data_IF_427130928416
#
_entry.id   IF_427130928416
#
_cell.length_a   1.000
_cell.length_b   1.000
_cell.length_c   1.000
_cell.angle_alpha   90.00
_cell.angle_beta   90.00
_cell.angle_gamma   90.00
#
_symmetry.space_group_name_H-M   'P 1'
#
loop_
_entity.id
_entity.type
_entity.pdbx_description
1 polymer ?
#
# COMPACT_ATOMS: atom_id res chain seq x y z
N UNK A 1 53.49 -43.93 -44.67
CA UNK A 1 54.28 -43.33 -43.82
C UNK A 1 53.44 -41.96 -43.04
N UNK A 2 52.79 -42.05 -42.44
CA UNK A 2 52.69 -42.38 -40.70
C UNK A 2 53.42 -40.54 -40.55
N UNK A 3 52.82 -40.13 -39.05
CA UNK A 3 52.04 -40.18 -38.42
C UNK A 3 51.52 -38.56 -37.78
N UNK A 4 50.05 -39.30 -36.90
CA UNK A 4 49.48 -38.24 -35.93
C UNK A 4 49.88 -37.31 -35.26
N UNK A 5 48.72 -36.42 -35.31
CA UNK A 5 47.67 -35.84 -34.07
C UNK A 5 47.94 -34.72 -33.28
N UNK A 6 46.91 -33.48 -32.86
CA UNK A 6 45.90 -34.02 -32.19
C UNK A 6 44.73 -33.16 -32.04
N UNK A 7 43.50 -33.28 -31.58
CA UNK A 7 42.34 -32.80 -31.01
C UNK A 7 42.36 -31.51 -30.46
N UNK A 8 41.76 -30.83 -30.65
CA UNK A 8 40.90 -30.17 -29.36
C UNK A 8 39.32 -29.40 -29.87
N UNK A 9 38.38 -29.97 -29.40
CA UNK A 9 36.83 -29.70 -29.43
C UNK A 9 36.34 -28.70 -28.82
N UNK A 10 35.87 -27.73 -28.97
CA UNK A 10 35.16 -26.82 -28.25
C UNK A 10 33.87 -26.65 -29.34
N UNK A 11 32.68 -27.45 -28.87
CA UNK A 11 31.46 -27.30 -29.05
C UNK A 11 30.57 -26.71 -28.06
N UNK A 12 30.76 -25.08 -28.08
CA UNK A 12 29.80 -24.36 -26.99
C UNK A 12 28.46 -24.76 -27.35
N UNK A 13 28.02 -25.27 -26.82
CA UNK A 13 26.79 -25.66 -26.66
C UNK A 13 25.31 -24.67 -26.74
N UNK A 14 24.23 -24.75 -27.53
CA UNK A 14 23.39 -23.64 -27.53
C UNK A 14 22.92 -23.84 -26.27
N UNK A 15 22.42 -22.79 -24.84
CA UNK A 15 22.08 -22.49 -24.07
C UNK A 15 20.70 -22.59 -23.86
N UNK A 16 20.64 -24.39 -23.53
CA UNK A 16 18.79 -25.10 -23.07
C UNK A 16 18.54 -23.76 -22.70
N UNK A 17 17.44 -23.21 -23.30
CA UNK A 17 16.10 -22.76 -23.28
C UNK A 17 15.48 -22.82 -21.97
N UNK A 18 16.01 -22.33 -20.76
CA UNK A 18 15.19 -22.27 -19.63
C UNK A 18 13.99 -22.70 -19.44
N UNK A 19 13.32 -23.73 -18.71
CA UNK A 19 11.82 -23.55 -18.91
C UNK A 19 11.03 -22.58 -18.43
N UNK A 20 9.83 -22.05 -19.24
CA UNK A 20 9.07 -20.94 -19.11
C UNK A 20 8.06 -21.14 -17.79
N UNK A 21 8.41 -22.42 -17.08
CA UNK A 21 7.59 -23.01 -16.01
C UNK A 21 7.78 -21.86 -14.59
N UNK A 22 9.23 -21.28 -14.47
CA UNK A 22 9.57 -21.15 -12.78
C UNK A 22 9.19 -19.53 -12.73
N UNK A 23 9.48 -18.45 -14.29
CA UNK A 23 8.44 -17.37 -13.59
C UNK A 23 6.91 -17.27 -13.98
N UNK A 24 6.32 -18.15 -13.97
CA UNK A 24 4.66 -18.19 -14.10
C UNK A 24 3.98 -18.86 -12.80
N UNK A 25 5.43 -19.72 -12.05
CA UNK A 25 4.54 -19.90 -10.39
C UNK A 25 5.14 -18.59 -9.55
N UNK A 26 6.03 -17.89 -9.28
CA UNK A 26 5.79 -16.69 -8.86
C UNK A 26 4.40 -15.66 -8.75
N UNK A 27 4.08 -15.43 -10.53
CA UNK A 27 3.35 -14.73 -10.76
C UNK A 27 1.99 -14.96 -10.29
N UNK A 28 1.42 -16.61 -10.48
CA UNK A 28 0.28 -17.28 -10.02
C UNK A 28 0.19 -16.95 -8.22
N UNK A 29 1.35 -17.10 -8.08
CA UNK A 29 1.15 -16.86 -6.12
C UNK A 29 1.04 -15.81 -5.83
N UNK A 30 1.60 -14.52 -6.20
CA UNK A 30 1.37 -13.20 -6.11
C UNK A 30 -0.17 -12.79 -6.23
N UNK A 31 -1.20 -13.52 -7.88
CA UNK A 31 -1.91 -13.17 -8.10
C UNK A 31 -2.99 -13.74 -6.52
N UNK A 32 -2.42 -14.93 -5.82
CA UNK A 32 -3.62 -14.91 -4.78
C UNK A 32 -3.48 -14.30 -3.43
N UNK A 33 -3.10 -13.39 -3.28
CA UNK A 33 -3.06 -12.60 -2.62
C UNK A 33 -4.29 -11.84 -2.54
N UNK A 34 -5.31 -11.68 -0.96
CA UNK A 34 -6.39 -10.98 -0.85
C UNK A 34 -6.96 -9.87 -1.21
N UNK A 35 -7.80 -9.03 -2.21
CA UNK A 35 -7.46 -7.55 -2.15
C UNK A 35 -8.47 -6.67 -1.25
N UNK A 36 -7.47 -5.61 -0.73
CA UNK A 36 -8.43 -5.01 0.24
C UNK A 36 -9.47 -3.76 -0.49
N UNK A 37 -10.86 -3.48 -0.11
CA UNK A 37 -11.10 -2.19 -0.95
C UNK A 37 -11.57 -1.53 0.50
N UNK A 38 -11.33 -0.01 0.50
CA UNK A 38 -12.07 0.68 1.42
C UNK A 38 -13.06 1.41 1.01
N UNK A 39 -14.29 1.19 1.10
CA UNK A 39 -16.13 2.10 0.71
C UNK A 39 -16.17 3.07 1.57
N UNK A 40 -16.70 4.40 0.76
CA UNK A 40 -16.65 5.72 1.60
C UNK A 40 -18.57 4.75 1.77
N UNK A 41 -19.14 5.13 2.82
CA UNK A 41 -20.85 4.98 3.70
C UNK A 41 -21.51 6.14 3.63
N UNK A 42 -22.53 5.84 2.74
CA UNK A 42 -23.74 7.11 3.11
C UNK A 42 -23.97 7.57 4.86
N UNK A 43 -24.16 6.58 5.45
CA UNK A 43 -24.50 6.46 6.48
C UNK A 43 -23.77 7.42 7.70
N UNK A 44 -24.32 7.72 8.88
CA UNK A 44 -23.91 8.66 9.81
C UNK A 44 -23.03 8.04 10.96
N UNK A 45 -22.82 6.64 10.79
CA UNK A 45 -22.47 5.99 12.28
C UNK A 45 -20.90 5.87 11.87
N UNK A 46 -20.34 5.22 10.76
CA UNK A 46 -19.20 4.87 10.52
C UNK A 46 -18.78 5.47 8.69
N UNK A 47 -17.96 6.56 8.55
CA UNK A 47 -17.48 7.17 7.20
C UNK A 47 -17.14 5.82 5.93
N UNK A 48 -16.12 4.80 6.84
CA UNK A 48 -16.06 3.83 5.85
C UNK A 48 -16.07 2.78 6.22
N UNK A 49 -15.56 2.00 5.47
CA UNK A 49 -16.02 -0.04 5.57
C UNK A 49 -14.68 -0.56 4.62
N UNK A 50 -14.30 -1.56 5.39
CA UNK A 50 -13.07 -2.21 5.01
C UNK A 50 -13.78 -3.21 4.40
N UNK A 51 -13.24 -3.49 3.28
CA UNK A 51 -13.82 -5.07 2.48
C UNK A 51 -13.14 -6.11 1.97
N UNK A 52 -13.14 -7.17 1.95
CA UNK A 52 -11.83 -8.46 1.65
C UNK A 52 -12.28 -8.72 0.24
N UNK A 53 -11.96 -8.97 -1.10
CA UNK A 53 -11.73 -9.51 -2.06
C UNK A 53 -11.09 -10.83 -1.91
N UNK A 54 -11.21 -12.19 -1.65
CA UNK A 54 -10.35 -13.60 -1.97
C UNK A 54 -9.80 -13.50 -3.44
N UNK A 55 -8.63 -13.46 -3.71
CA UNK A 55 -8.14 -13.53 -5.10
C UNK A 55 -8.72 -14.88 -5.59
N UNK A 56 -9.31 -15.05 -6.57
CA UNK A 56 -10.24 -16.19 -7.46
C UNK A 56 -8.52 -17.15 -7.63
N UNK A 57 -8.77 -18.61 -7.42
CA UNK A 57 -7.52 -19.01 -7.60
C UNK A 57 -7.89 -20.27 -8.96
N UNK A 58 -8.06 -19.56 -10.08
CA UNK A 58 -7.90 -20.23 -11.21
C UNK A 58 -9.49 -20.62 -11.63
N UNK A 59 -10.48 -20.16 -10.61
CA UNK A 59 -11.80 -21.04 -11.00
C UNK A 59 -12.79 -19.56 -11.16
N UNK A 60 -13.84 -19.89 -11.95
CA UNK A 60 -14.55 -19.37 -13.16
C UNK A 60 -15.64 -19.06 -11.52
N UNK A 61 -15.75 -18.74 -10.36
CA UNK A 61 -16.54 -18.11 -9.41
C UNK A 61 -16.27 -16.74 -8.05
N UNK A 62 -16.48 -15.93 -9.37
CA UNK A 62 -16.17 -14.91 -8.51
C UNK A 62 -16.70 -14.82 -6.85
N UNK A 63 -15.95 -14.60 -5.79
CA UNK A 63 -16.10 -14.94 -4.58
C UNK A 63 -16.36 -13.78 -4.04
N UNK A 64 -17.90 -13.72 -3.35
CA UNK A 64 -17.96 -12.35 -3.17
C UNK A 64 -17.72 -11.38 -2.00
N UNK A 65 -17.02 -9.95 -2.22
CA UNK A 65 -16.58 -9.29 -1.31
C UNK A 65 -16.84 -9.28 0.28
N UNK A 66 -16.04 -10.04 1.17
CA UNK A 66 -16.65 -10.22 2.25
C UNK A 66 -15.98 -8.85 3.60
N UNK A 67 -17.23 -8.36 3.95
CA UNK A 67 -16.86 -7.74 4.76
C UNK A 67 -16.01 -7.65 6.06
N UNK A 68 -15.05 -7.17 6.33
CA UNK A 68 -14.06 -7.38 7.30
C UNK A 68 -14.51 -6.21 8.45
N UNK A 69 -15.57 -5.36 8.11
CA UNK A 69 -15.93 -4.32 9.39
C UNK A 69 -16.02 -3.01 8.82
N UNK A 70 -16.15 -2.44 9.87
CA UNK A 70 -15.87 -0.95 9.79
C UNK A 70 -14.62 -0.37 10.71
N UNK A 71 -14.25 0.99 9.53
CA UNK A 71 -13.48 1.73 10.33
C UNK A 71 -13.67 2.36 11.69
N UNK A 72 -13.53 2.10 12.67
CA UNK A 72 -13.96 2.77 14.01
C UNK A 72 -13.41 4.63 14.18
N UNK A 73 -11.96 4.17 13.49
CA UNK A 73 -11.16 5.51 13.89
C UNK A 73 -11.57 6.17 13.10
N UNK A 74 -11.95 6.23 11.93
CA UNK A 74 -11.88 6.62 10.36
C UNK A 74 -13.49 7.54 10.55
N UNK A 75 -12.58 9.13 10.34
CA UNK A 75 -13.78 10.54 9.69
C UNK A 75 -13.66 10.44 8.04
N UNK A 76 -14.82 11.23 8.16
CA UNK A 76 -15.02 11.85 6.60
C UNK A 76 -14.17 12.63 6.19
N UNK A 77 -13.76 12.77 4.98
CA UNK A 77 -12.33 13.41 4.08
C UNK A 77 -11.47 13.03 4.91
N UNK A 78 -10.91 11.43 5.32
CA UNK A 78 -10.07 10.74 4.92
C UNK A 78 -9.59 10.67 3.46
N UNK A 79 -8.95 10.01 2.53
CA UNK A 79 -8.36 8.94 1.97
C UNK A 79 -7.45 7.72 2.51
N UNK A 80 -7.83 6.77 1.40
CA UNK A 80 -6.94 5.49 1.91
C UNK A 80 -6.51 5.12 0.74
N UNK A 81 -5.11 4.54 1.19
CA UNK A 81 -3.83 3.71 0.44
C UNK A 81 -2.88 2.75 1.21
N UNK A 82 -2.97 1.73 0.50
CA UNK A 82 -1.93 0.14 0.99
C UNK A 82 -0.85 1.21 0.57
N UNK A 83 -0.27 0.58 2.27
CA UNK A 83 1.31 0.83 2.79
C UNK A 83 1.71 -0.45 2.15
N UNK A 84 3.06 -0.76 2.21
CA UNK A 84 4.01 -2.26 2.22
C UNK A 84 5.48 -1.52 2.72
N UNK A 85 5.61 -2.44 3.74
CA UNK A 85 7.36 -1.88 3.80
C UNK A 85 7.99 -3.62 4.78
N UNK A 86 9.46 -3.50 4.94
CA UNK A 86 9.96 -4.47 5.10
C UNK A 86 9.21 -4.93 6.67
N UNK A 87 8.30 -4.59 7.63
CA UNK A 87 7.53 -4.69 8.73
C UNK A 87 6.50 -4.92 8.04
N UNK A 88 5.78 -5.49 7.16
CA UNK A 88 4.30 -5.82 7.15
C UNK A 88 3.57 -5.08 5.66
N UNK A 89 2.28 -5.10 5.93
CA UNK A 89 1.49 -4.64 4.85
C UNK A 89 0.02 -3.92 5.39
N UNK A 90 -0.47 -3.16 5.30
CA UNK A 90 -1.16 -2.07 5.70
C UNK A 90 -1.88 -0.95 4.93
N UNK A 91 -3.64 -0.74 5.41
CA UNK A 91 -4.14 -0.27 4.70
C UNK A 91 -4.25 1.20 5.78
N UNK A 92 -3.91 2.81 5.07
CA UNK A 92 -3.46 3.70 5.97
C UNK A 92 -4.50 5.03 5.45
N UNK A 93 -5.49 4.93 6.07
CA UNK A 93 -6.57 6.21 5.96
C UNK A 93 -5.71 7.03 6.62
N UNK A 94 -5.50 8.83 5.65
CA UNK A 94 -5.19 9.62 6.55
C UNK A 94 -5.75 11.09 5.86
N UNK A 95 -6.31 11.79 7.17
CA UNK A 95 -6.94 13.21 6.52
C UNK A 95 -8.46 13.17 7.48
N UNK A 96 -8.95 13.97 6.88
CA UNK A 96 -10.47 14.59 7.63
C UNK A 96 -9.78 15.65 8.62
N UNK A 97 -11.22 16.26 9.17
CA UNK A 97 -11.11 17.28 10.17
C UNK A 97 -10.24 17.52 11.35
N UNK A 98 -9.69 16.33 11.54
CA UNK A 98 -8.58 16.63 12.90
C UNK A 98 -7.23 16.70 12.18
N UNK A 99 -7.18 16.17 10.59
CA UNK A 99 -6.24 15.78 10.15
C UNK A 99 -5.21 13.74 11.27
N UNK A 100 -6.38 13.29 10.89
CA UNK A 100 -6.24 11.80 11.80
C UNK A 100 -5.99 10.81 11.22
N UNK A 101 -5.23 10.09 11.24
CA UNK A 101 -4.47 8.72 10.69
C UNK A 101 -5.28 7.31 11.37
N UNK A 102 -5.88 6.23 10.88
CA UNK A 102 -5.94 5.08 10.90
C UNK A 102 -5.36 4.19 10.41
N UNK A 103 -5.08 3.01 11.08
CA UNK A 103 -4.03 2.18 10.02
C UNK A 103 -4.79 0.70 10.27
N UNK A 104 -5.30 -0.03 9.44
CA UNK A 104 -5.42 -1.43 9.65
C UNK A 104 -4.24 -2.29 8.93
N UNK A 105 -4.20 -2.92 10.25
CA UNK A 105 -3.12 -4.31 10.06
C UNK A 105 -3.84 -5.47 9.65
N UNK A 106 -2.87 -5.86 8.62
CA UNK A 106 -3.39 -6.64 7.94
C UNK A 106 -3.22 -8.25 8.26
N UNK A 107 -1.88 -8.36 8.54
CA UNK A 107 -1.83 -9.62 9.19
C UNK A 107 -2.52 -10.03 10.74
N UNK A 108 -2.58 -8.93 11.58
CA UNK A 108 -3.38 -8.67 12.77
C UNK A 108 -5.14 -8.76 12.86
N UNK A 109 -5.39 -8.62 11.53
CA UNK A 109 -6.53 -7.97 11.26
C UNK A 109 -7.04 -6.60 12.54
N UNK A 110 -6.36 -6.07 12.76
CA UNK A 110 -6.32 -4.74 13.55
C UNK A 110 -6.49 -3.86 13.25
N UNK A 111 -7.31 -2.66 13.49
CA UNK A 111 -7.49 -1.09 13.69
C UNK A 111 -6.40 -0.82 14.20
N UNK A 112 -5.98 0.17 14.74
CA UNK A 112 -4.66 1.21 15.10
C UNK A 112 -5.01 2.38 14.93
N UNK A 113 -4.97 3.48 15.80
CA UNK A 113 -4.67 4.94 15.67
C UNK A 113 -3.07 5.27 15.39
N UNK A 114 -3.35 6.05 13.96
CA UNK A 114 -2.12 6.40 13.57
C UNK A 114 -1.99 7.93 14.26
N UNK A 115 -0.53 8.22 13.90
CA UNK A 115 -0.19 10.17 13.97
C UNK A 115 -1.17 10.78 13.34
N UNK A 116 -1.35 12.33 13.78
CA UNK A 116 -1.44 13.06 13.30
C UNK A 116 -0.57 14.21 12.57
N UNK A 117 -1.23 14.41 11.49
CA UNK A 117 -0.81 15.40 10.52
C UNK A 117 -0.74 16.75 10.81
N UNK A 118 0.82 17.44 10.91
CA UNK A 118 0.91 18.86 11.73
C UNK A 118 -0.13 19.89 11.04
N UNK A 119 -0.44 19.45 9.87
CA UNK A 119 -1.20 20.20 9.15
C UNK A 119 -2.77 19.27 8.43
N UNK A 120 -4.29 19.78 9.11
CA UNK A 120 -4.88 18.56 8.68
C UNK A 120 -5.50 19.05 7.41
N UNK A 121 -5.74 17.60 6.50
CA UNK A 121 -5.99 17.55 5.02
C UNK A 121 -7.23 17.03 4.91
N UNK A 122 -7.91 17.68 4.02
CA UNK A 122 -9.35 17.24 3.96
C UNK A 122 -8.83 16.53 2.50
N UNK A 123 -9.63 15.46 2.71
CA UNK A 123 -9.40 13.73 1.21
C UNK A 123 -8.14 14.49 0.29
N UNK A 124 -7.11 14.41 1.58
CA UNK A 124 -5.70 14.35 0.46
C UNK A 124 -5.18 13.32 -0.43
N UNK A 125 -4.53 13.86 -1.55
CA UNK A 125 -4.27 12.82 -2.53
C UNK A 125 -2.70 11.85 -1.85
N UNK A 126 -3.10 10.47 -2.29
CA UNK A 126 -2.11 9.33 -1.18
C UNK A 126 -1.41 8.72 -2.18
N UNK A 127 -0.07 8.77 -2.09
CA UNK A 127 1.04 8.30 -2.37
C UNK A 127 1.57 7.44 -2.13
N UNK A 128 1.78 5.51 -1.88
CA UNK A 128 2.71 4.87 -1.12
C UNK A 128 3.88 4.97 -1.87
N UNK A 129 4.90 4.98 -1.14
CA UNK A 129 5.97 4.73 -2.17
C UNK A 129 7.03 4.78 -1.12
N UNK A 130 8.45 3.55 -1.25
CA UNK A 130 9.44 3.33 -0.53
C UNK A 130 9.09 3.44 0.87
N UNK A 131 8.36 2.58 1.59
CA UNK A 131 7.93 2.34 2.91
C UNK A 131 7.25 3.53 3.61
N UNK A 132 6.94 4.50 3.05
CA UNK A 132 6.13 6.24 3.24
C UNK A 132 4.68 5.92 2.52
N UNK A 133 4.01 6.68 3.45
CA UNK A 133 2.92 7.28 2.93
C UNK A 133 2.87 8.73 2.85
N UNK A 134 2.91 9.22 1.67
CA UNK A 134 2.45 10.80 1.40
C UNK A 134 1.41 11.27 1.76
N UNK A 135 1.05 12.39 2.28
CA UNK A 135 -0.34 13.17 2.60
C UNK A 135 -0.32 14.10 1.81
N UNK A 136 -0.56 14.35 0.23
CA UNK A 136 -0.49 15.67 -0.92
C UNK A 136 -1.76 16.21 -0.53
N UNK A 137 -1.75 17.81 -0.12
CA UNK A 137 -3.12 18.60 -0.05
C UNK A 137 -4.00 18.71 -1.61
N UNK A 138 -4.99 18.34 -1.43
CA UNK A 138 -5.96 18.12 -2.86
C UNK A 138 -5.98 20.14 -3.13
N UNK A 139 -6.03 20.75 -2.77
CA UNK A 139 -6.38 21.96 -2.65
C UNK A 139 -5.38 22.69 -2.19
N UNK A 140 -3.98 22.34 -2.90
CA UNK A 140 -2.63 23.72 -2.14
C UNK A 140 -3.13 25.12 -2.53
N UNK A 141 -3.19 25.78 -1.81
CA UNK A 141 -3.19 27.49 -1.30
C UNK A 141 -1.93 28.14 -0.62
N UNK A 142 -1.51 29.13 -1.51
CA UNK A 142 -0.35 30.30 -1.26
C UNK A 142 -0.86 31.62 -0.26
N UNK A 143 -0.73 31.85 1.21
CA UNK A 143 -1.23 32.19 1.54
C UNK A 143 -0.75 33.68 1.74
N UNK A 144 -1.37 34.55 0.70
CA UNK A 144 -0.51 36.02 0.57
C UNK A 144 -0.44 36.90 1.86
N UNK A 145 -0.78 36.57 3.15
CA UNK A 145 -0.52 37.42 4.44
C UNK A 145 -0.67 36.70 5.30
N UNK A 146 0.12 35.41 4.89
CA UNK A 146 0.47 34.24 6.27
C UNK A 146 2.18 34.34 6.31
N UNK A 147 3.00 34.38 7.78
CA UNK A 147 3.90 34.73 8.01
C UNK A 147 4.88 33.10 7.52
N UNK A 148 4.14 32.31 7.11
CA UNK A 148 4.73 31.18 6.39
C UNK A 148 4.10 31.05 5.15
N UNK A 149 5.04 31.32 3.90
CA UNK A 149 4.03 31.88 2.62
C UNK A 149 3.04 30.43 2.19
N UNK A 150 3.25 29.50 2.58
CA UNK A 150 2.07 28.19 2.62
C UNK A 150 1.82 27.74 3.80
N UNK A 151 0.73 26.78 4.27
CA UNK A 151 0.85 25.26 4.94
C UNK A 151 1.56 24.40 3.74
N UNK A 152 1.93 23.10 4.59
CA UNK A 152 3.43 22.34 4.04
C UNK A 152 2.34 21.45 3.45
N UNK A 153 1.73 21.50 1.47
CA UNK A 153 1.36 21.14 1.27
C UNK A 153 1.53 19.17 1.09
N UNK A 154 2.50 18.91 1.60
CA UNK A 154 2.79 17.75 1.51
C UNK A 154 2.71 17.29 3.11
N UNK A 155 2.83 15.95 3.55
CA UNK A 155 3.60 15.40 5.02
C UNK A 155 3.81 13.94 4.42
N UNK A 156 4.26 13.02 4.99
CA UNK A 156 4.57 11.81 5.13
C UNK A 156 4.33 11.18 6.23
N UNK A 157 4.02 9.84 6.49
CA UNK A 157 3.92 8.91 7.43
C UNK A 157 5.11 7.66 7.06
N UNK A 158 5.84 7.43 7.71
CA UNK A 158 7.51 6.55 7.33
C UNK A 158 6.73 5.09 8.50
N UNK A 159 6.87 4.12 7.51
CA UNK A 159 6.18 2.41 8.16
C UNK A 159 7.86 2.07 7.70
N UNK A 160 8.81 2.09 7.61
CA UNK A 160 10.32 1.86 7.21
C UNK A 160 10.93 0.85 8.75
N UNK A 161 10.71 1.94 9.86
CA UNK A 161 10.61 1.19 11.64
C UNK A 161 9.38 0.29 12.14
N UNK A 162 8.27 0.03 10.91
CA UNK A 162 7.18 -0.51 11.33
C UNK A 162 5.96 0.69 11.27
N UNK A 163 5.28 0.40 11.85
CA UNK A 163 3.97 1.15 11.93
C UNK A 163 4.48 2.24 12.64
N UNK A 164 3.67 3.55 12.41
CA UNK A 164 3.77 4.92 13.20
C UNK A 164 3.26 4.95 14.45
N UNK A 165 3.72 5.30 15.32
CA UNK A 165 3.18 5.72 16.27
C UNK A 165 2.12 7.04 16.72
N UNK A 166 1.27 7.34 17.48
CA UNK A 166 0.44 7.85 17.95
C UNK A 166 1.72 8.87 19.11
N UNK A 167 2.92 10.04 18.36
CA UNK A 167 3.05 10.23 19.48
C UNK A 167 2.59 11.78 19.44
N UNK A 168 2.63 12.64 20.84
CA UNK A 168 2.06 13.79 20.63
C UNK A 168 2.83 14.75 20.55
N UNK A 169 3.61 15.41 19.15
CA UNK A 169 4.65 16.52 18.87
C UNK A 169 4.36 17.53 19.66
N UNK A 170 5.65 17.84 20.97
CA UNK A 170 5.85 18.94 22.28
C UNK A 170 6.07 19.82 21.34
#
# INVERSE_FOLDING_TARGET
MGAKRRRDDILGSPRKLEDPADDTVESLAEFAKPIYLVAKRSDRKSAYSLLMVDAAAGGSKTLPARSLGRFHGANRGMSFVAAHAKHGSWIVGVGGRGGDAVIYDTSTRKELTGPWLRRPKHEPILISHGGKVYAISRRPKVGINAIRDFEPWFESLDFNKGRPLRHRLA
#
